data_IF_371865604613
#
_entry.id   IF_371865604613
#
_cell.length_a   1.000
_cell.length_b   1.000
_cell.length_c   1.000
_cell.angle_alpha   90.00
_cell.angle_beta   90.00
_cell.angle_gamma   90.00
#
_symmetry.space_group_name_H-M   'P 1'
#
loop_
_entity.id
_entity.type
_entity.pdbx_description
1 polymer ?
#
# COMPACT_ATOMS: atom_id res chain seq x y z
N UNK A 1 12.86 -40.23 -12.00
CA UNK A 1 13.54 -39.31 -13.13
C UNK A 1 12.36 -38.21 -13.09
N UNK A 2 12.87 -36.84 -12.54
CA UNK A 2 14.22 -36.69 -11.98
C UNK A 2 13.79 -36.01 -10.49
N UNK A 3 14.73 -36.21 -9.08
CA UNK A 3 14.45 -35.33 -7.78
C UNK A 3 15.54 -34.10 -8.61
N UNK A 4 14.79 -33.20 -8.96
CA UNK A 4 15.75 -32.19 -8.88
C UNK A 4 16.51 -32.14 -7.51
N UNK A 5 17.37 -31.90 -7.06
CA UNK A 5 17.56 -31.36 -5.35
C UNK A 5 17.84 -29.74 -5.55
N UNK A 6 16.41 -29.31 -5.47
CA UNK A 6 16.08 -28.03 -4.99
C UNK A 6 17.28 -27.69 -3.77
N UNK A 7 17.48 -26.28 -4.00
CA UNK A 7 17.91 -25.53 -3.23
C UNK A 7 17.21 -25.25 -2.50
N UNK A 8 17.34 -25.49 -0.68
CA UNK A 8 16.19 -25.31 0.13
C UNK A 8 15.53 -23.66 -0.06
N UNK A 9 14.43 -23.58 -0.33
CA UNK A 9 13.28 -22.40 -0.04
C UNK A 9 13.77 -21.78 1.08
N UNK A 10 14.12 -19.89 0.47
CA UNK A 10 14.52 -19.59 1.34
C UNK A 10 13.28 -18.62 2.02
N UNK A 11 13.98 -18.06 2.88
CA UNK A 11 12.40 -17.47 4.14
C UNK A 11 11.63 -16.65 3.35
N UNK A 12 12.22 -15.87 2.22
CA UNK A 12 11.58 -15.09 1.56
C UNK A 12 10.53 -15.58 0.73
N UNK A 13 10.97 -16.58 -0.26
CA UNK A 13 10.15 -17.61 -0.76
C UNK A 13 8.83 -18.08 -0.09
N UNK A 14 9.44 -18.44 0.92
CA UNK A 14 8.62 -19.01 1.81
C UNK A 14 7.50 -18.34 1.96
N UNK A 15 7.79 -17.08 2.79
CA UNK A 15 6.67 -16.38 3.42
C UNK A 15 6.13 -15.38 2.43
N UNK A 16 6.23 -15.28 0.83
CA UNK A 16 5.83 -14.66 -0.30
C UNK A 16 4.39 -16.07 -1.23
N UNK A 17 4.79 -17.00 -0.29
CA UNK A 17 4.07 -18.10 -1.04
C UNK A 17 2.95 -18.36 -0.10
N UNK A 18 3.10 -18.16 1.41
CA UNK A 18 1.82 -18.49 2.05
C UNK A 18 0.84 -17.38 1.41
N UNK A 19 -0.59 -18.28 2.16
CA UNK A 19 -2.23 -17.93 1.57
C UNK A 19 -2.09 -16.58 2.02
N UNK A 20 -2.79 -15.51 1.20
CA UNK A 20 -2.75 -14.13 1.51
C UNK A 20 -1.93 -13.47 1.12
N UNK A 21 -0.58 -14.00 0.99
CA UNK A 21 0.71 -12.69 0.66
C UNK A 21 0.66 -12.96 -0.50
N UNK A 22 0.02 -13.28 -1.37
CA UNK A 22 0.28 -13.03 -2.84
C UNK A 22 0.85 -11.80 -3.50
N UNK A 23 0.15 -10.62 -2.72
CA UNK A 23 0.37 -9.09 -3.18
C UNK A 23 1.99 -8.55 -2.37
N UNK A 24 2.85 -9.65 -2.12
CA UNK A 24 4.25 -9.22 -1.65
C UNK A 24 5.29 -9.47 -2.91
N UNK A 25 5.58 -8.16 -3.18
CA UNK A 25 7.25 -8.98 -4.04
C UNK A 25 8.37 -9.59 -2.75
N UNK A 26 8.75 -10.17 -4.09
CA UNK A 26 10.26 -11.34 -3.71
C UNK A 26 11.63 -9.99 -3.33
N UNK A 27 11.69 -9.48 -1.83
CA UNK A 27 12.19 -8.85 -1.80
C UNK A 27 13.91 -9.36 -2.00
N UNK A 28 15.12 -8.11 -2.70
CA UNK A 28 16.20 -9.38 -3.21
C UNK A 28 17.24 -8.96 -1.36
N UNK A 29 18.10 -10.36 -1.43
CA UNK A 29 18.63 -10.19 -0.18
C UNK A 29 19.90 -8.60 -0.66
N UNK A 30 20.09 -8.57 -1.77
CA UNK A 30 21.04 -7.68 -1.60
C UNK A 30 20.44 -6.01 -1.32
N UNK A 31 19.04 -5.42 -1.40
CA UNK A 31 18.26 -5.20 -1.21
C UNK A 31 18.66 -4.75 0.43
N UNK A 32 18.25 -5.94 1.31
CA UNK A 32 18.50 -6.17 2.71
C UNK A 32 19.45 -5.91 3.39
N UNK A 33 20.14 -6.54 2.54
CA UNK A 33 22.30 -6.63 3.12
C UNK A 33 22.77 -5.00 2.81
N UNK A 34 22.36 -4.12 2.35
CA UNK A 34 22.08 -2.60 2.69
C UNK A 34 21.61 -1.87 3.29
N UNK A 35 22.30 -1.53 4.72
CA UNK A 35 21.82 -1.22 5.71
C UNK A 35 21.27 0.06 5.41
N UNK A 36 21.33 0.79 4.47
CA UNK A 36 20.84 2.45 4.54
C UNK A 36 19.47 2.01 4.05
N UNK A 37 19.11 0.93 3.66
CA UNK A 37 17.83 1.09 3.11
C UNK A 37 16.87 0.57 4.12
N UNK A 38 17.64 -0.11 5.61
CA UNK A 38 16.98 -0.36 6.87
C UNK A 38 16.45 0.54 7.46
N UNK A 39 17.46 1.73 7.45
CA UNK A 39 17.66 2.67 8.90
C UNK A 39 16.40 3.15 8.85
N UNK A 40 16.77 2.81 10.42
CA UNK A 40 15.46 3.79 11.51
C UNK A 40 14.11 2.62 11.83
N UNK A 41 14.40 1.29 11.00
CA UNK A 41 13.96 0.28 10.79
C UNK A 41 13.70 -0.71 12.58
N UNK A 42 14.93 -0.35 13.07
CA UNK A 42 15.96 -1.06 14.29
C UNK A 42 14.62 -0.64 15.67
N UNK A 43 14.61 0.51 15.62
CA UNK A 43 13.53 1.36 16.67
C UNK A 43 12.15 0.70 16.76
N UNK A 44 11.47 0.10 15.50
CA UNK A 44 10.39 -0.19 15.15
C UNK A 44 9.93 -1.53 15.70
N UNK A 45 10.70 -2.16 15.60
CA UNK A 45 10.86 -3.95 15.42
C UNK A 45 11.61 -4.31 17.02
N UNK A 46 11.01 -5.33 17.71
CA UNK A 46 11.20 -5.65 18.61
C UNK A 46 12.23 -7.19 18.18
N UNK A 47 13.22 -7.28 19.02
CA UNK A 47 14.44 -8.30 18.58
C UNK A 47 14.98 -8.37 16.58
N UNK A 48 15.05 -6.98 16.62
CA UNK A 48 15.51 -6.78 15.08
C UNK A 48 16.66 -7.45 14.59
N UNK A 49 17.79 -8.10 15.39
CA UNK A 49 18.76 -8.56 14.85
C UNK A 49 18.19 -10.04 14.70
N UNK A 50 17.55 -10.57 15.57
CA UNK A 50 17.22 -12.18 15.20
C UNK A 50 16.28 -12.04 14.02
N UNK A 51 15.61 -11.35 13.86
CA UNK A 51 14.40 -11.27 13.29
C UNK A 51 15.13 -10.88 11.70
N UNK A 52 16.37 -10.25 11.45
CA UNK A 52 17.24 -9.85 10.26
C UNK A 52 17.69 -11.24 10.10
N UNK A 53 18.44 -11.73 10.49
CA UNK A 53 19.14 -13.25 10.72
C UNK A 53 17.83 -14.40 10.50
N UNK A 54 16.78 -13.74 10.80
CA UNK A 54 15.76 -15.18 10.47
C UNK A 54 15.56 -14.62 9.29
N UNK A 55 15.15 -13.90 8.53
CA UNK A 55 14.90 -13.12 7.00
C UNK A 55 15.90 -13.43 5.85
N UNK A 56 16.55 -13.43 6.78
CA UNK A 56 18.26 -13.96 5.67
C UNK A 56 18.84 -15.56 5.67
N UNK A 57 17.85 -16.04 6.66
CA UNK A 57 18.22 -17.15 6.63
C UNK A 57 19.93 -17.68 7.32
N UNK A 58 20.55 -17.06 7.79
CA UNK A 58 21.63 -17.17 8.62
C UNK A 58 21.38 -17.86 9.73
N UNK A 59 21.98 -19.24 9.59
CA UNK A 59 22.23 -19.62 10.71
C UNK A 59 23.01 -18.99 12.19
N UNK A 60 21.68 -19.51 13.35
CA UNK A 60 22.39 -19.16 14.72
C UNK A 60 23.71 -19.41 15.18
N UNK A 61 24.96 -18.69 15.50
CA UNK A 61 26.18 -19.40 15.60
C UNK A 61 25.67 -20.11 16.87
N UNK A 62 25.64 -21.33 17.08
CA UNK A 62 25.62 -22.44 18.41
C UNK A 62 26.68 -22.04 19.06
N UNK A 63 26.28 -20.69 20.24
CA UNK A 63 26.68 -20.48 21.59
C UNK A 63 26.82 -21.67 22.46
N UNK A 64 26.20 -22.72 22.03
CA UNK A 64 26.21 -23.93 22.98
C UNK A 64 27.29 -24.75 22.91
N UNK A 65 28.87 -24.28 22.63
CA UNK A 65 29.89 -24.96 23.35
C UNK A 65 30.50 -23.75 24.31
N UNK A 66 29.89 -22.78 25.12
CA UNK A 66 30.16 -21.85 26.38
C UNK A 66 29.44 -22.38 27.60
N UNK A 67 27.77 -22.67 27.48
CA UNK A 67 27.04 -23.16 28.08
C UNK A 67 27.15 -24.67 28.90
N UNK A 68 27.67 -25.24 27.56
CA UNK A 68 27.49 -26.71 28.32
C UNK A 68 29.60 -27.04 29.34
N UNK A 69 29.51 -26.33 28.90
CA UNK A 69 30.94 -25.86 30.56
C UNK A 69 31.08 -25.63 31.36
N UNK A 70 29.86 -24.58 31.89
CA UNK A 70 29.26 -24.30 33.25
C UNK A 70 28.45 -25.72 34.00
N UNK A 71 27.73 -26.25 33.13
CA UNK A 71 27.02 -27.80 34.63
C UNK A 71 28.06 -28.80 34.10
N UNK A 72 29.28 -29.26 33.46
CA UNK A 72 29.81 -30.07 33.94
C UNK A 72 30.76 -29.88 35.43
N UNK A 73 30.33 -28.37 35.50
CA UNK A 73 31.15 -27.79 37.09
C UNK A 73 30.81 -27.79 38.19
N UNK A 74 28.73 -28.20 38.06
CA UNK A 74 28.12 -28.23 39.25
C UNK A 74 28.01 -29.55 39.80
N UNK A 75 27.97 -30.64 38.38
CA UNK A 75 28.09 -31.86 38.90
C UNK A 75 28.98 -32.73 39.75
N UNK A 76 30.23 -32.02 39.91
CA UNK A 76 31.63 -32.54 40.41
C UNK A 76 31.59 -31.75 41.76
N UNK A 77 30.21 -31.01 42.46
CA UNK A 77 30.53 -30.65 44.06
C UNK A 77 29.33 -31.42 44.98
N UNK A 78 28.94 -32.49 44.32
CA UNK A 78 28.00 -33.31 45.51
C UNK A 78 27.75 -34.38 45.31
N UNK A 79 29.26 -35.22 45.60
CA UNK A 79 29.39 -36.64 45.76
C UNK A 79 28.64 -36.87 47.33
N UNK A 80 27.74 -36.99 47.65
CA UNK A 80 27.04 -38.35 48.50
C UNK A 80 25.58 -37.21 48.86
N UNK A 81 24.65 -38.46 48.68
CA UNK A 81 23.13 -39.53 49.17
C UNK A 81 22.14 -38.35 48.74
N UNK A 82 21.36 -38.90 47.67
CA UNK A 82 19.60 -38.80 47.77
C UNK A 82 18.95 -38.36 47.07
N UNK A 83 18.24 -39.55 46.08
CA UNK A 83 16.98 -40.01 46.04
C UNK A 83 15.82 -39.50 45.51
N UNK A 84 14.83 -40.19 44.87
CA UNK A 84 14.72 -40.11 43.54
C UNK A 84 13.65 -38.74 43.13
N UNK A 85 13.77 -37.88 43.62
CA UNK A 85 13.33 -36.41 43.63
C UNK A 85 13.95 -35.79 42.52
N UNK A 86 14.91 -35.73 41.99
CA UNK A 86 16.26 -35.09 41.29
C UNK A 86 15.40 -34.76 40.00
N UNK A 87 15.16 -36.17 39.30
CA UNK A 87 14.45 -36.25 38.37
C UNK A 87 13.62 -35.97 37.55
N UNK A 88 12.54 -35.40 38.60
CA UNK A 88 11.25 -34.49 38.54
C UNK A 88 11.53 -32.95 38.36
N UNK A 89 12.48 -32.27 38.98
CA UNK A 89 13.54 -31.02 39.13
C UNK A 89 14.22 -30.68 37.82
N UNK A 90 14.43 -31.37 37.42
CA UNK A 90 15.28 -31.40 35.97
C UNK A 90 14.48 -31.66 34.87
N UNK A 91 13.56 -32.60 34.96
CA UNK A 91 12.49 -32.51 33.59
C UNK A 91 11.63 -31.21 33.80
N UNK A 92 11.16 -30.51 34.95
CA UNK A 92 10.59 -29.51 35.08
C UNK A 92 11.40 -28.24 34.77
N UNK A 93 12.68 -27.91 34.85
CA UNK A 93 13.69 -27.03 34.28
C UNK A 93 13.86 -27.24 32.75
N UNK A 94 13.79 -28.70 32.54
CA UNK A 94 13.53 -28.48 30.73
C UNK A 94 12.69 -28.00 30.26
N UNK A 95 11.61 -28.38 30.40
CA UNK A 95 10.17 -28.36 29.91
C UNK A 95 9.99 -26.95 30.47
N UNK A 96 10.57 -25.84 30.82
CA UNK A 96 10.52 -24.46 31.49
C UNK A 96 11.86 -23.61 30.26
N UNK A 97 12.38 -24.33 30.22
CA UNK A 97 13.48 -23.88 29.46
C UNK A 97 13.02 -24.10 27.66
N UNK A 98 12.62 -25.34 27.61
CA UNK A 98 12.11 -25.09 26.08
C UNK A 98 10.62 -24.23 25.98
N UNK A 99 10.06 -24.04 27.00
CA UNK A 99 8.79 -23.21 26.56
C UNK A 99 9.26 -21.62 26.80
N UNK A 100 10.56 -21.64 27.16
CA UNK A 100 10.98 -19.74 26.94
C UNK A 100 11.30 -19.69 25.54
N UNK A 101 12.45 -21.00 25.07
CA UNK A 101 12.76 -21.28 23.69
C UNK A 101 11.97 -20.99 22.67
N UNK A 102 10.72 -21.38 22.92
CA UNK A 102 9.52 -21.48 22.35
C UNK A 102 9.01 -20.26 22.12
N UNK A 103 8.89 -19.76 22.99
CA UNK A 103 7.93 -18.14 23.13
C UNK A 103 9.14 -16.80 22.30
N UNK A 104 10.21 -17.05 22.97
CA UNK A 104 10.96 -16.18 21.96
C UNK A 104 11.07 -16.60 20.82
N UNK A 105 11.18 -17.87 19.75
CA UNK A 105 11.24 -18.46 18.75
C UNK A 105 9.51 -17.27 18.19
N UNK A 106 8.41 -17.75 19.09
CA UNK A 106 7.12 -17.28 17.79
C UNK A 106 7.80 -16.00 17.84
N UNK A 107 8.01 -14.75 19.07
CA UNK A 107 8.19 -13.53 19.03
C UNK A 107 9.04 -13.41 17.80
N UNK A 108 10.22 -13.74 17.44
CA UNK A 108 11.24 -13.74 16.41
C UNK A 108 10.37 -13.88 14.91
N UNK A 109 9.48 -14.97 15.13
CA UNK A 109 8.68 -15.18 13.86
C UNK A 109 7.64 -14.01 13.89
N UNK A 110 7.02 -13.57 14.46
CA UNK A 110 6.49 -12.28 14.35
C UNK A 110 7.05 -10.83 14.15
N UNK A 111 8.30 -11.16 14.61
CA UNK A 111 9.52 -9.80 14.33
C UNK A 111 9.87 -9.79 13.07
N UNK A 112 10.36 -11.00 12.10
CA UNK A 112 10.85 -11.00 11.10
C UNK A 112 9.09 -11.38 10.15
N UNK A 113 8.24 -10.85 10.43
CA UNK A 113 7.49 -11.04 9.38
C UNK A 113 6.51 -9.36 9.24
N UNK A 114 6.61 -8.97 10.64
CA UNK A 114 7.11 -7.41 10.64
C UNK A 114 7.78 -6.65 10.01
N UNK A 115 9.05 -6.86 10.34
CA UNK A 115 10.18 -6.63 9.85
C UNK A 115 10.51 -6.46 7.72
N UNK A 116 9.64 -7.74 7.52
CA UNK A 116 9.80 -7.81 6.53
C UNK A 116 9.01 -6.93 5.58
N UNK A 117 7.92 -7.10 6.05
CA UNK A 117 6.45 -6.23 5.86
C UNK A 117 6.83 -4.64 5.56
N UNK A 118 7.70 -4.09 6.33
CA UNK A 118 8.45 -3.00 6.41
C UNK A 118 9.24 -1.98 5.63
N UNK A 119 9.97 -3.51 5.29
CA UNK A 119 11.29 -3.80 4.30
C UNK A 119 10.46 -3.83 3.04
N UNK A 120 9.97 -4.15 2.60
CA UNK A 120 8.52 -4.63 1.14
C UNK A 120 7.89 -3.24 0.89
N UNK A 121 7.31 -2.32 2.03
CA UNK A 121 7.03 -1.23 1.91
C UNK A 121 8.29 -0.04 1.16
N UNK A 122 9.13 0.13 1.59
CA UNK A 122 10.26 0.23 0.87
C UNK A 122 10.71 0.03 -0.50
N UNK A 123 11.16 -1.65 -0.73
CA UNK A 123 11.20 -1.76 -1.65
C UNK A 123 10.23 -1.89 -2.64
N UNK A 124 8.95 -1.72 -2.62
CA UNK A 124 7.89 -1.00 -3.93
C UNK A 124 8.52 -0.16 -4.29
N UNK A 125 8.83 0.86 -3.79
CA UNK A 125 9.17 1.49 -4.61
C UNK A 125 10.84 2.25 -4.90
N UNK A 126 11.34 1.13 -4.48
CA UNK A 126 12.61 0.98 -5.51
C UNK A 126 12.61 0.76 -7.05
N UNK A 127 13.45 0.98 -7.71
CA UNK A 127 13.81 0.40 -9.41
C UNK A 127 13.30 -0.72 -9.31
N UNK A 128 14.00 -1.84 -8.62
CA UNK A 128 13.99 -3.15 -8.49
C UNK A 128 12.04 -4.00 -8.01
N UNK A 129 11.91 -2.90 -6.96
CA UNK A 129 11.05 -3.67 -6.54
C UNK A 129 9.34 -3.14 -7.48
N UNK A 130 9.53 -1.90 -7.84
CA UNK A 130 8.15 -1.37 -8.74
C UNK A 130 7.84 -2.31 -10.05
N UNK A 131 9.00 -2.60 -10.57
CA UNK A 131 9.44 -3.19 -11.59
C UNK A 131 8.69 -4.96 -11.74
N UNK A 132 8.97 -5.75 -10.26
CA UNK A 132 8.55 -6.60 -10.21
C UNK A 132 6.91 -6.52 -9.56
N UNK A 133 6.48 -5.38 -9.43
CA UNK A 133 5.11 -4.95 -8.85
C UNK A 133 4.28 -4.39 -10.36
N UNK A 134 5.41 -4.12 -11.15
CA UNK A 134 4.42 -3.85 -12.78
C UNK A 134 3.95 -5.72 -13.33
N UNK A 135 4.93 -6.53 -13.07
CA UNK A 135 4.85 -7.81 -13.58
C UNK A 135 3.54 -8.35 -12.98
N UNK A 136 3.62 -8.39 -11.54
CA UNK A 136 2.19 -9.15 -11.18
C UNK A 136 1.24 -7.85 -11.32
N UNK A 137 1.19 -6.63 -11.57
CA UNK A 137 -0.30 -5.72 -12.22
C UNK A 137 -0.88 -6.52 -13.56
N UNK A 138 0.53 -6.46 -14.19
CA UNK A 138 0.29 -7.24 -15.58
C UNK A 138 -0.35 -8.61 -15.51
N UNK A 139 -0.28 -9.33 -14.68
CA UNK A 139 -0.87 -11.04 -14.65
C UNK A 139 -2.01 -10.96 -13.74
N UNK A 140 -2.26 -9.70 -12.98
CA UNK A 140 -3.70 -9.94 -12.33
C UNK A 140 -3.70 -9.94 -11.42
N UNK A 141 -2.49 -10.10 -10.41
CA UNK A 141 -2.36 -10.94 -8.95
C UNK A 141 -3.47 -10.07 -8.16
N UNK A 142 -3.48 -9.02 -8.31
CA UNK A 142 -4.17 -7.91 -7.17
C UNK A 142 -5.30 -7.73 -7.31
N UNK A 143 -5.91 -8.18 -8.23
CA UNK A 143 -7.38 -8.15 -8.72
C UNK A 143 -7.86 -7.48 -9.54
N UNK A 144 -9.26 -7.23 -9.34
CA UNK A 144 -9.71 -5.98 -10.41
C UNK A 144 -10.93 -5.29 -9.93
N UNK A 145 -11.30 -4.50 -9.94
CA UNK A 145 -12.59 -2.96 -9.56
C UNK A 145 -13.40 -3.93 -9.02
N UNK A 146 -14.33 -3.69 -8.16
CA UNK A 146 -15.69 -4.09 -7.87
C UNK A 146 -16.48 -3.60 -8.87
N UNK A 147 -16.41 -2.18 -9.28
CA UNK A 147 -17.38 -1.02 -9.96
C UNK A 147 -17.45 -1.94 -11.27
N UNK A 148 -19.11 -2.49 -11.50
CA UNK A 148 -19.31 -2.43 -12.87
C UNK A 148 -18.97 -1.57 -13.88
N UNK A 149 -19.23 -0.53 -13.73
CA UNK A 149 -18.54 0.45 -14.54
C UNK A 149 -17.55 0.39 -14.57
N UNK A 150 -16.36 0.37 -13.95
CA UNK A 150 -15.11 -0.02 -14.54
C UNK A 150 -15.01 -1.09 -15.16
N UNK A 151 -15.47 -1.72 -15.56
CA UNK A 151 -14.78 -3.20 -16.51
C UNK A 151 -13.91 -3.73 -16.75
N UNK A 152 -14.24 -3.91 -14.99
CA UNK A 152 -12.56 -5.18 -14.47
C UNK A 152 -11.35 -4.32 -14.65
N UNK A 153 -10.68 -2.89 -14.60
CA UNK A 153 -9.76 -2.51 -14.58
C UNK A 153 -9.12 -2.75 -13.44
N UNK A 154 -7.88 -3.60 -13.82
CA UNK A 154 -7.09 -3.77 -12.94
C UNK A 154 -6.85 -3.03 -11.61
N UNK A 155 -6.55 -3.33 -10.39
CA UNK A 155 -6.44 -2.94 -8.99
C UNK A 155 -4.68 -2.71 -8.51
N UNK A 156 -4.49 -2.43 -7.76
CA UNK A 156 -3.23 -2.19 -6.66
C UNK A 156 -3.16 -2.02 -5.28
N UNK A 157 -2.62 -2.61 -4.46
CA UNK A 157 -2.56 -2.82 -2.69
C UNK A 157 -2.04 -1.51 -2.31
N UNK A 158 -2.49 -0.86 -1.71
CA UNK A 158 -2.31 0.07 -1.04
C UNK A 158 -2.52 0.54 0.66
N UNK A 159 -1.84 0.74 1.48
CA UNK A 159 -2.22 0.81 2.40
C UNK A 159 -2.55 2.64 2.86
N UNK A 160 -3.81 2.96 3.76
CA UNK A 160 -4.54 3.79 4.24
C UNK A 160 -3.80 4.31 5.49
N UNK A 161 -2.80 3.68 6.14
CA UNK A 161 -1.84 4.62 6.60
C UNK A 161 -0.35 4.07 6.32
N UNK A 162 0.51 4.57 6.79
CA UNK A 162 2.07 3.74 7.32
C UNK A 162 2.31 3.96 8.79
N UNK A 163 1.64 3.25 9.24
CA UNK A 163 1.72 2.71 10.64
C UNK A 163 1.15 1.49 10.71
N UNK A 164 2.02 0.28 11.05
CA UNK A 164 1.37 -1.01 11.08
C UNK A 164 0.09 -0.97 12.51
N UNK A 165 -0.67 -1.80 12.50
CA UNK A 165 -2.22 -1.85 13.23
C UNK A 165 -3.03 -1.23 12.82
N UNK A 166 -2.68 -0.36 12.11
CA UNK A 166 -4.09 0.93 12.16
C UNK A 166 -4.86 0.44 11.01
N UNK A 167 -4.79 -0.28 9.85
CA UNK A 167 -5.46 -1.09 9.10
C UNK A 167 -4.67 -2.09 8.16
N UNK A 168 -5.85 -2.91 7.57
CA UNK A 168 -5.59 -3.75 6.51
C UNK A 168 -4.75 -3.20 4.67
N UNK A 169 -4.08 -4.30 4.58
CA UNK A 169 -4.04 -3.63 2.58
C UNK A 169 -5.59 -3.53 2.06
N UNK A 170 -5.70 -2.44 1.42
CA UNK A 170 -6.52 -2.03 0.05
C UNK A 170 -5.79 -2.48 -1.12
N UNK A 171 -7.20 -2.03 -1.58
CA UNK A 171 -7.17 -1.95 -3.05
C UNK A 171 -7.25 -0.57 -3.53
N UNK A 172 -6.10 0.02 -4.38
CA UNK A 172 -6.62 1.25 -5.28
C UNK A 172 -7.14 0.58 -6.45
N UNK A 173 -7.88 1.43 -6.98
CA UNK A 173 -8.67 1.46 -8.76
C UNK A 173 -8.15 2.89 -9.33
N UNK A 174 -6.87 2.72 -10.07
CA UNK A 174 -6.83 4.01 -11.01
C UNK A 174 -7.63 3.84 -11.81
N UNK A 175 -8.60 3.23 -12.46
CA UNK A 175 -9.59 3.78 -13.40
C UNK A 175 -10.36 4.48 -12.82
N UNK A 176 -11.26 4.51 -11.21
CA UNK A 176 -12.43 5.24 -10.43
C UNK A 176 -11.91 5.84 -9.51
N UNK A 177 -10.57 5.85 -9.30
CA UNK A 177 -9.79 7.05 -8.49
C UNK A 177 -10.51 6.61 -6.66
N UNK A 178 -10.61 5.51 -6.34
CA UNK A 178 -11.09 4.82 -5.23
C UNK A 178 -10.70 3.55 -4.28
N UNK A 179 -10.47 3.33 -3.18
CA UNK A 179 -9.92 2.05 -2.78
C UNK A 179 -11.18 0.96 -1.96
N UNK A 180 -10.59 -0.14 -1.75
CA UNK A 180 -12.07 -0.87 -1.93
C UNK A 180 -11.47 -1.83 -1.09
N UNK A 181 -11.78 -2.97 -0.16
CA UNK A 181 -11.15 -3.99 0.55
C UNK A 181 -11.16 -5.38 -0.28
N UNK A 182 -9.86 -6.05 -0.63
CA UNK A 182 -9.80 -7.12 -1.26
C UNK A 182 -11.52 -8.20 -0.80
N UNK A 183 -11.64 -8.97 -1.63
CA UNK A 183 -12.87 -9.04 -1.63
C UNK A 183 -12.72 -10.79 -1.09
N UNK A 184 -11.57 -11.46 -1.53
CA UNK A 184 -11.15 -12.14 -0.44
C UNK A 184 -10.64 -12.39 1.75
N UNK A 185 -10.92 -12.65 2.55
CA UNK A 185 -10.83 -12.29 3.39
C UNK A 185 -9.70 -13.14 3.85
N UNK A 186 -8.45 -13.80 3.20
CA UNK A 186 -7.35 -14.09 3.70
C UNK A 186 -6.31 -12.77 3.53
N UNK A 187 -6.81 -11.41 2.90
CA UNK A 187 -6.04 -10.62 2.98
C UNK A 187 -6.47 -9.66 4.36
N UNK A 188 -7.18 -10.39 5.23
CA UNK A 188 -7.74 -9.17 6.27
C UNK A 188 -6.61 -9.15 7.08
N UNK A 189 -5.79 -10.37 7.21
CA UNK A 189 -4.86 -10.50 8.35
C UNK A 189 -3.68 -9.65 7.63
N UNK A 190 -3.23 -9.22 6.36
CA UNK A 190 -2.18 -8.46 5.73
C UNK A 190 -2.23 -6.53 6.06
N UNK A 191 -1.17 -6.66 6.75
CA UNK A 191 -1.19 -4.97 6.86
C UNK A 191 -0.85 -3.86 5.88
N UNK A 192 -1.80 -2.88 5.77
CA UNK A 192 -1.47 -2.04 4.78
C UNK A 192 -0.07 -1.60 4.88
N UNK A 193 0.57 -0.98 5.91
CA UNK A 193 1.29 -0.10 6.00
C UNK A 193 2.75 -1.16 5.60
N UNK A 194 2.49 -2.58 5.23
CA UNK A 194 3.49 -2.83 4.44
C UNK A 194 3.63 -3.07 2.84
N UNK A 195 2.43 -1.96 2.42
CA UNK A 195 2.28 -1.45 0.69
C UNK A 195 2.46 0.01 1.19
N UNK A 196 1.90 0.61 1.92
CA UNK A 196 2.33 2.13 2.58
C UNK A 196 1.17 3.43 1.47
N UNK A 197 1.53 4.06 1.77
CA UNK A 197 0.63 5.20 1.12
C UNK A 197 1.03 5.36 -0.27
N UNK A 198 2.13 5.18 -0.29
CA UNK A 198 2.84 6.18 -1.73
C UNK A 198 2.81 5.34 -2.93
N UNK A 199 3.15 3.94 -2.74
CA UNK A 199 3.84 3.08 -3.92
C UNK A 199 2.77 3.27 -5.47
N UNK A 200 1.20 2.88 -4.83
CA UNK A 200 0.10 3.24 -5.89
C UNK A 200 0.34 4.63 -6.84
N UNK A 201 0.55 5.56 -6.00
CA UNK A 201 0.63 6.91 -6.67
C UNK A 201 2.05 7.12 -7.74
N UNK A 202 3.02 6.39 -6.95
CA UNK A 202 4.43 6.58 -7.56
C UNK A 202 4.60 5.26 -9.09
N UNK A 203 4.02 4.27 -8.78
CA UNK A 203 3.46 3.02 -9.78
C UNK A 203 3.14 4.08 -10.72
N UNK A 204 1.86 4.70 -10.78
CA UNK A 204 1.29 5.52 -11.90
C UNK A 204 2.24 6.40 -12.42
N UNK A 205 3.00 6.98 -11.94
CA UNK A 205 3.99 8.21 -12.54
C UNK A 205 4.68 7.23 -12.84
N UNK A 206 5.20 6.29 -12.70
CA UNK A 206 6.36 5.50 -13.21
C UNK A 206 6.60 4.95 -14.60
N UNK A 207 4.62 4.50 -14.67
CA UNK A 207 4.04 3.88 -15.97
C UNK A 207 3.55 4.50 -16.65
N UNK A 208 3.35 5.45 -17.04
CA UNK A 208 2.49 6.13 -17.48
C UNK A 208 1.98 5.55 -19.12
N UNK A 209 2.51 4.88 -19.49
CA UNK A 209 2.41 4.07 -20.91
C UNK A 209 1.33 3.01 -20.60
N UNK A 210 0.96 2.39 -19.48
CA UNK A 210 -0.21 0.83 -18.90
C UNK A 210 -1.37 1.89 -19.30
N UNK A 211 -2.07 1.02 -20.19
CA UNK A 211 -3.97 1.59 -20.77
C UNK A 211 -4.82 1.45 -19.78
N UNK A 212 -5.41 2.26 -18.77
CA UNK A 212 -5.81 2.27 -17.67
C UNK A 212 -7.84 2.03 -18.27
N UNK A 213 -7.62 2.38 -19.40
CA UNK A 213 -9.10 2.25 -20.26
C UNK A 213 -9.74 0.47 -20.41
N UNK A 214 -8.65 0.02 -20.39
CA UNK A 214 -8.95 -1.69 -21.15
C UNK A 214 -8.99 -2.27 -20.23
N UNK A 215 -10.11 -3.48 -20.11
CA UNK A 215 -10.68 -4.46 -19.19
C UNK A 215 -9.23 -5.37 -18.87
N UNK A 216 -9.67 -6.03 -17.75
CA UNK A 216 -8.83 -6.61 -17.46
C UNK A 216 -8.42 -7.96 -17.81
N UNK A 217 -9.50 -8.49 -18.53
CA UNK A 217 -9.78 -9.99 -19.84
C UNK A 217 -9.08 -9.58 -20.73
N UNK A 218 -8.86 -8.30 -21.45
CA UNK A 218 -8.83 -7.98 -23.10
C UNK A 218 -7.02 -7.84 -23.22
N UNK A 219 -6.25 -7.71 -21.85
CA UNK A 219 -4.90 -8.07 -21.67
C UNK A 219 -4.18 -9.36 -21.72
N UNK A 220 -4.63 -10.27 -21.07
CA UNK A 220 -4.23 -11.62 -21.28
C UNK A 220 -4.35 -12.41 -22.24
N UNK A 221 -5.23 -12.23 -23.30
CA UNK A 221 -5.47 -12.71 -24.83
C UNK A 221 -4.68 -12.39 -25.92
N UNK A 222 -4.03 -10.97 -25.51
CA UNK A 222 -3.13 -10.79 -26.49
C UNK A 222 -1.46 -10.56 -26.98
N UNK A 223 -1.12 -11.41 -25.47
CA UNK A 223 0.52 -11.41 -25.12
C UNK A 223 0.60 -12.56 -26.44
N UNK A 224 0.27 -12.72 -27.60
CA UNK A 224 0.68 -13.30 -28.58
C UNK A 224 0.60 -12.74 -29.73
N UNK A 225 -0.05 -11.48 -29.92
CA UNK A 225 -0.14 -10.48 -31.05
C UNK A 225 1.16 -9.20 -30.35
N UNK A 226 2.14 -9.06 -31.30
CA UNK A 226 2.85 -8.07 -31.40
C UNK A 226 1.86 -6.93 -31.70
N UNK A 227 1.27 -5.82 -30.70
CA UNK A 227 0.12 -4.99 -31.30
C UNK A 227 0.98 -4.48 -31.93
N UNK A 228 0.55 -3.89 -33.23
CA UNK A 228 1.05 -3.66 -34.25
C UNK A 228 0.32 -2.04 -34.34
N UNK A 229 0.24 -1.37 -33.08
CA UNK A 229 0.00 -0.42 -33.07
C UNK A 229 1.07 0.93 -33.19
N UNK A 230 2.04 0.70 -34.21
CA UNK A 230 2.62 1.50 -34.76
C UNK A 230 1.71 2.52 -35.22
N UNK A 231 0.77 3.18 -34.54
CA UNK A 231 0.20 4.39 -34.98
C UNK A 231 -0.04 5.20 -33.72
N UNK A 232 0.85 6.20 -33.66
CA UNK A 232 0.46 6.81 -32.76
C UNK A 232 0.52 7.24 -30.95
N UNK A 233 1.73 6.79 -31.01
CA UNK A 233 1.72 6.74 -29.48
C UNK A 233 2.68 8.68 -29.07
N UNK A 234 3.00 9.01 -30.21
CA UNK A 234 3.45 9.99 -30.26
C UNK A 234 2.48 11.39 -30.10
N UNK A 235 1.38 11.41 -30.15
CA UNK A 235 0.39 12.59 -30.70
C UNK A 235 -0.81 12.44 -29.22
N UNK A 236 -0.52 11.80 -28.22
CA UNK A 236 -1.72 11.67 -27.08
C UNK A 236 -1.16 12.77 -26.00
N UNK A 237 -2.35 13.84 -25.92
CA UNK A 237 -1.75 14.76 -25.15
C UNK A 237 -2.10 14.34 -23.55
N UNK A 238 -1.15 14.89 -22.47
CA UNK A 238 -0.46 14.98 -21.47
C UNK A 238 -0.68 15.79 -21.01
N UNK A 239 -1.58 15.13 -19.41
CA UNK A 239 -1.84 16.23 -19.06
C UNK A 239 -1.27 16.17 -17.72
N UNK A 240 -0.49 17.01 -16.76
CA UNK A 240 0.39 16.79 -15.78
C UNK A 240 1.10 15.26 -15.72
N UNK A 241 1.80 14.86 -16.40
CA UNK A 241 2.84 14.06 -16.48
C UNK A 241 1.52 12.39 -16.97
N UNK A 242 0.35 12.56 -17.03
CA UNK A 242 -0.05 11.25 -17.01
C UNK A 242 -1.22 11.25 -18.72
N UNK A 243 -1.30 10.31 -19.46
CA UNK A 243 -2.14 10.39 -20.96
C UNK A 243 -3.68 10.58 -20.06
N UNK A 244 -3.90 11.87 -21.41
CA UNK A 244 -5.11 12.33 -20.95
C UNK A 244 -6.49 10.99 -20.81
N UNK A 245 -6.08 9.86 -22.07
CA UNK A 245 -6.95 8.75 -21.84
C UNK A 245 -6.96 8.04 -20.52
N UNK A 246 -5.77 8.18 -19.37
CA UNK A 246 -6.00 7.42 -18.23
C UNK A 246 -6.14 8.13 -17.04
N UNK A 247 -6.77 9.69 -17.33
CA UNK A 247 -7.08 10.17 -16.41
C UNK A 247 -8.54 9.57 -15.92
N UNK A 248 -8.57 8.92 -15.18
CA UNK A 248 -9.98 8.61 -14.56
C UNK A 248 -10.65 8.20 -15.30
N UNK A 249 -10.30 6.65 -15.96
CA UNK A 249 -11.16 6.38 -17.64
C UNK A 249 -12.54 6.21 -16.41
N UNK A 250 -13.03 5.60 -15.64
CA UNK A 250 -14.25 4.78 -14.89
C UNK A 250 -14.81 5.80 -14.44
N UNK A 251 -14.42 7.36 -14.52
CA UNK A 251 -15.67 8.43 -14.10
C UNK A 251 -16.40 9.19 -15.79
N UNK A 252 -17.36 10.11 -14.91
CA UNK A 252 -17.87 11.31 -16.17
C UNK A 252 -19.36 10.11 -16.68
N UNK A 253 -19.70 10.89 -17.64
CA UNK A 253 -20.71 10.75 -18.14
C UNK A 253 -20.56 9.34 -18.88
N UNK A 254 -22.00 8.52 -18.46
CA UNK A 254 -21.62 6.91 -19.14
C UNK A 254 -21.49 5.97 -18.30
N UNK A 255 -20.46 6.29 -17.13
CA UNK A 255 -20.04 5.65 -16.07
C UNK A 255 -20.80 5.69 -15.06
N UNK A 256 -21.86 6.80 -14.40
CA UNK A 256 -22.62 6.34 -13.20
C UNK A 256 -23.67 5.97 -13.63
N UNK A 257 -24.05 4.97 -12.83
CA UNK A 257 -25.13 3.96 -12.49
C UNK A 257 -26.54 4.92 -11.83
N UNK A 258 -27.54 4.46 -13.19
CA UNK A 258 -28.82 5.35 -13.39
C UNK A 258 -29.27 4.11 -12.77
N UNK A 259 -30.04 4.73 -11.67
CA UNK A 259 -31.22 3.58 -10.76
C UNK A 259 -32.90 3.85 -11.65
N UNK A 260 -33.31 2.72 -11.89
CA UNK A 260 -34.33 2.15 -12.82
C UNK A 260 -35.74 1.71 -12.39
N UNK A 261 -36.58 1.78 -11.66
CA UNK A 261 -37.79 1.38 -11.22
C UNK A 261 -39.05 0.87 -12.29
N UNK A 262 -39.30 -0.25 -12.79
CA UNK A 262 -40.45 -0.67 -14.09
C UNK A 262 -39.86 0.31 -15.17
N UNK A 263 -38.35 0.16 -15.40
CA UNK A 263 -38.09 1.23 -16.56
C UNK A 263 -37.72 2.84 -16.51
N UNK A 264 -38.50 3.44 -15.61
CA UNK A 264 -38.22 4.48 -15.26
C UNK A 264 -37.39 4.99 -14.38
N UNK A 265 -36.82 6.53 -14.59
CA UNK A 265 -35.74 7.02 -13.91
C UNK A 265 -36.03 7.08 -12.48
N UNK A 266 -35.64 6.58 -11.35
CA UNK A 266 -35.71 6.96 -10.16
C UNK A 266 -35.40 8.88 -9.89
N UNK A 267 -36.51 9.53 -9.53
CA UNK A 267 -36.28 11.19 -9.01
C UNK A 267 -35.40 11.30 -8.46
N UNK A 268 -34.65 12.34 -8.61
CA UNK A 268 -33.35 12.67 -8.11
C UNK A 268 -34.09 13.45 -6.70
N UNK A 269 -35.46 13.74 -6.53
CA UNK A 269 -36.26 14.19 -5.37
C UNK A 269 -36.52 13.13 -4.86
N UNK A 270 -36.51 12.01 -4.75
CA UNK A 270 -36.51 10.72 -4.53
C UNK A 270 -36.21 10.38 -2.92
N UNK A 271 -36.35 10.01 -1.62
CA UNK A 271 -35.76 9.48 -1.07
C UNK A 271 -34.56 8.70 -0.92
N UNK A 272 -35.09 7.75 -2.07
CA UNK A 272 -34.21 6.98 -2.43
C UNK A 272 -33.56 7.59 -3.91
N UNK A 273 -33.48 8.65 -3.85
CA UNK A 273 -32.87 9.11 -5.82
C UNK A 273 -31.24 8.90 -5.40
N UNK A 274 -30.82 9.03 -6.32
CA UNK A 274 -29.19 9.22 -6.21
C UNK A 274 -28.85 9.97 -5.67
N UNK A 275 -27.86 9.69 -4.92
CA UNK A 275 -27.25 10.59 -4.10
C UNK A 275 -25.28 10.84 -4.48
N UNK A 276 -24.94 11.86 -4.34
CA UNK A 276 -23.28 12.24 -3.98
C UNK A 276 -22.91 11.51 -5.62
N UNK A 277 -23.38 11.87 -6.54
CA UNK A 277 -23.42 11.44 -8.17
C UNK A 277 -21.84 12.85 -8.26
N UNK A 278 -21.75 13.67 -7.41
CA UNK A 278 -20.51 14.56 -7.71
C UNK A 278 -19.36 13.98 -7.49
N UNK A 279 -19.55 12.74 -6.85
CA UNK A 279 -17.78 12.15 -6.45
C UNK A 279 -17.73 11.43 -7.45
N UNK A 280 -18.68 10.77 -8.28
CA UNK A 280 -18.24 10.29 -9.83
C UNK A 280 -18.22 11.18 -10.97
N UNK A 281 -18.08 12.64 -11.13
CA UNK A 281 -18.54 13.36 -11.57
C UNK A 281 -16.79 13.67 -12.39
N UNK A 282 -16.60 13.80 -13.45
CA UNK A 282 -15.62 14.14 -14.37
C UNK A 282 -15.91 15.41 -15.46
N UNK A 283 -15.22 15.94 -15.69
CA UNK A 283 -15.47 17.29 -16.15
C UNK A 283 -15.59 16.55 -17.74
N UNK A 284 -16.43 17.20 -18.88
CA UNK A 284 -16.28 16.98 -20.13
C UNK A 284 -15.12 17.24 -20.67
N UNK A 285 -14.32 18.57 -20.57
CA UNK A 285 -13.10 18.72 -21.37
C UNK A 285 -12.09 18.32 -19.94
N UNK A 286 -11.32 17.44 -20.88
CA UNK A 286 -10.18 16.97 -19.72
C UNK A 286 -9.12 18.20 -19.56
N UNK A 287 -9.20 19.17 -20.79
CA UNK A 287 -8.01 19.94 -20.35
C UNK A 287 -8.41 21.00 -19.18
N UNK A 288 -9.39 20.76 -18.87
CA UNK A 288 -9.34 21.43 -17.38
C UNK A 288 -9.07 21.26 -16.30
N UNK A 289 -8.68 20.20 -16.35
CA UNK A 289 -7.33 19.70 -15.07
C UNK A 289 -6.06 19.47 -15.58
N UNK A 290 -5.65 20.37 -16.10
CA UNK A 290 -4.15 20.95 -16.90
C UNK A 290 -3.53 21.56 -15.49
N UNK A 291 -3.47 21.66 -14.36
CA UNK A 291 -3.18 22.37 -13.44
C UNK A 291 -1.56 23.06 -14.36
N UNK A 292 -0.85 22.63 -15.33
CA UNK A 292 0.20 23.05 -15.47
C UNK A 292 -0.07 23.82 -15.90
N UNK A 293 -0.87 23.97 -17.16
CA UNK A 293 -1.03 25.14 -18.20
C UNK A 293 -2.12 26.08 -17.40
N UNK A 294 -2.26 25.96 -16.56
CA UNK A 294 -3.46 27.15 -15.96
C UNK A 294 -2.76 27.92 -15.12
N UNK A 295 -1.46 27.30 -14.18
CA UNK A 295 -0.63 27.76 -13.46
C UNK A 295 0.27 28.99 -14.20
N UNK A 296 0.55 28.31 -15.09
CA UNK A 296 1.26 28.78 -16.21
C UNK A 296 0.33 30.25 -16.82
N UNK A 297 -0.55 29.99 -17.32
CA UNK A 297 -1.27 30.99 -17.79
C UNK A 297 -1.71 32.59 -16.60
N UNK A 298 -2.23 31.95 -15.52
CA UNK A 298 -2.31 32.76 -14.24
C UNK A 298 -0.64 33.55 -14.09
N UNK A 299 0.11 33.17 -14.19
CA UNK A 299 1.55 33.89 -13.90
C UNK A 299 2.21 34.60 -15.14
N UNK A 300 2.15 34.04 -16.09
CA UNK A 300 2.37 34.39 -17.72
C UNK A 300 1.91 35.94 -18.14
N UNK A 301 0.60 36.33 -17.48
CA UNK A 301 0.26 37.89 -17.36
C UNK A 301 1.52 39.01 -16.73
N UNK A 302 2.53 38.76 -16.23
CA UNK A 302 3.54 39.60 -15.10
C UNK A 302 4.83 39.65 -15.25
N UNK A 303 5.26 39.32 -16.87
CA UNK A 303 6.57 38.84 -16.67
C UNK A 303 7.29 38.81 -18.38
N UNK A 304 6.43 39.61 -19.00
CA UNK A 304 7.03 40.05 -20.24
C UNK A 304 8.05 41.48 -20.39
N UNK A 305 7.99 42.00 -19.17
CA UNK A 305 8.57 43.49 -19.37
C UNK A 305 9.19 43.98 -17.90
N UNK A 306 10.21 43.28 -17.61
CA UNK A 306 11.30 43.47 -16.36
C UNK A 306 12.50 42.38 -16.41
N UNK A 307 12.93 41.99 -17.14
CA UNK A 307 14.40 41.44 -17.44
C UNK A 307 15.64 41.87 -18.32
N UNK A 308 15.46 43.42 -18.08
CA UNK A 308 16.32 44.36 -18.51
C UNK A 308 17.12 45.05 -17.66
N UNK A 309 17.04 45.09 -16.01
CA UNK A 309 17.80 45.12 -15.18
C UNK A 309 17.92 44.69 -13.98
N UNK A 310 19.26 44.26 -13.88
CA UNK A 310 19.93 44.01 -12.33
C UNK A 310 20.80 42.94 -12.13
N UNK A 311 22.07 43.34 -12.84
CA UNK A 311 23.32 42.76 -11.77
C UNK A 311 23.97 44.19 -11.32
N UNK A 312 23.66 43.93 -9.80
CA UNK A 312 24.65 44.16 -8.87
C UNK A 312 24.48 44.30 -7.88
N UNK A 313 24.67 43.13 -6.75
CA UNK A 313 25.06 43.30 -5.28
C UNK A 313 23.65 42.80 -4.92
N UNK A 314 23.64 42.00 -4.01
CA UNK A 314 23.31 41.15 -2.57
C UNK A 314 22.56 41.25 -1.79
N UNK A 315 21.40 41.32 -1.86
CA UNK A 315 20.58 40.51 -0.57
C UNK A 315 19.17 39.82 -0.73
N UNK A 316 18.97 39.02 -0.90
CA UNK A 316 17.42 38.44 -0.91
C UNK A 316 16.65 38.88 0.35
N UNK A 317 16.04 40.11 -0.15
CA UNK A 317 14.55 40.43 0.84
C UNK A 317 13.39 39.92 0.40
N UNK A 318 13.44 39.36 1.12
CA UNK A 318 11.84 38.07 1.62
C UNK A 318 10.59 38.67 1.19
N UNK A 319 10.46 38.39 -0.17
CA UNK A 319 9.09 38.77 -0.73
C UNK A 319 8.07 38.32 -0.23
N UNK A 320 6.99 38.58 0.41
CA UNK A 320 6.21 38.03 1.61
C UNK A 320 4.74 37.12 0.46
N UNK A 321 4.81 36.35 0.15
CA UNK A 321 3.52 35.52 -0.09
C UNK A 321 2.12 36.37 0.17
N UNK A 322 1.68 36.54 -1.18
CA UNK A 322 0.61 37.09 -1.02
C UNK A 322 -0.48 35.62 -0.74
N UNK A 323 -1.64 36.17 0.29
CA UNK A 323 -2.65 34.92 0.97
C UNK A 323 -3.30 34.30 -0.55
N UNK A 324 -3.26 33.20 -0.55
CA UNK A 324 -4.22 32.24 -1.28
C UNK A 324 -5.94 33.02 -1.38
N UNK A 325 -6.20 33.38 -2.54
CA UNK A 325 -7.54 33.23 -3.11
C UNK A 325 -8.67 33.64 -1.57
N UNK A 326 -8.94 34.91 -1.83
CA UNK A 326 -10.43 35.73 -1.23
C UNK A 326 -11.78 34.96 -2.13
N UNK A 327 -11.19 35.39 -2.81
CA UNK A 327 -12.59 34.44 -4.15
C UNK A 327 -12.62 32.79 -4.27
N UNK A 328 -11.75 32.33 -4.01
CA UNK A 328 -12.42 30.85 -3.59
C UNK A 328 -12.85 30.24 -2.70
N UNK A 329 -12.45 31.06 -1.12
CA UNK A 329 -13.16 30.75 -0.30
C UNK A 329 -14.56 31.71 -0.07
N UNK A 330 -15.13 33.01 -1.00
CA UNK A 330 -16.02 33.36 -1.31
C UNK A 330 -17.33 32.11 -1.98
N UNK A 331 -16.74 31.53 -3.21
CA UNK A 331 -17.88 30.85 -3.53
C UNK A 331 -17.91 29.43 -2.72
N UNK A 332 -16.56 28.88 -1.99
CA UNK A 332 -17.15 27.91 -1.09
C UNK A 332 -17.73 27.99 0.90
N UNK A 333 -17.91 29.37 0.56
CA UNK A 333 -18.67 30.26 1.48
C UNK A 333 -20.11 29.81 0.93
N UNK A 334 -20.40 30.35 0.23
CA UNK A 334 -21.89 30.89 -0.65
C UNK A 334 -22.59 29.40 -1.04
N UNK A 335 -21.75 28.19 -0.93
CA UNK A 335 -22.01 26.89 -1.56
C UNK A 335 -22.38 26.08 0.30
N UNK A 336 -21.59 26.65 1.47
CA UNK A 336 -22.14 26.58 3.01
C UNK A 336 -23.30 26.93 3.20
N UNK A 337 -23.91 28.18 2.82
CA UNK A 337 -24.43 28.73 3.42
C UNK A 337 -26.03 28.67 2.70
N UNK A 338 -26.38 27.91 1.53
CA UNK A 338 -27.70 26.97 1.13
C UNK A 338 -27.90 25.91 1.19
N UNK A 339 -27.07 25.49 2.15
CA UNK A 339 -27.22 23.70 2.73
C UNK A 339 -27.34 24.07 4.63
N UNK A 340 -28.19 24.47 5.21
CA UNK A 340 -28.84 24.10 5.96
C UNK A 340 -28.82 22.98 6.68
N UNK A 341 -28.02 22.13 6.98
CA UNK A 341 -28.00 20.94 7.92
C UNK A 341 -26.83 20.42 9.02
N UNK A 342 -26.99 20.94 10.36
CA UNK A 342 -26.11 20.86 11.47
C UNK A 342 -25.52 19.22 10.98
N UNK A 343 -24.51 19.09 11.56
CA UNK A 343 -23.57 18.11 11.89
C UNK A 343 -24.04 17.58 13.35
N UNK A 344 -24.61 16.29 13.27
CA UNK A 344 -25.21 15.57 14.31
C UNK A 344 -24.17 14.78 15.06
N UNK A 345 -24.16 15.06 16.27
CA UNK A 345 -22.67 14.23 16.94
C UNK A 345 -23.54 12.98 17.18
N UNK A 346 -22.70 11.78 17.13
CA UNK A 346 -23.15 10.54 17.43
C UNK A 346 -23.20 10.05 19.22
N UNK A 347 -24.24 10.58 20.20
CA UNK A 347 -24.33 10.42 21.54
C UNK A 347 -24.72 8.84 21.25
N UNK A 348 -24.39 8.26 21.98
CA UNK A 348 -24.79 6.39 22.61
C UNK A 348 -25.53 6.48 23.50
N UNK A 349 -26.94 6.09 23.56
CA UNK A 349 -27.65 5.62 24.98
C UNK A 349 -28.55 5.37 24.38
N UNK A 350 -28.71 3.94 25.64
CA UNK A 350 -29.77 3.32 26.32
C UNK A 350 -30.70 2.67 25.11
N UNK A 351 -31.07 1.25 25.88
CA UNK A 351 -31.47 0.38 25.17
C UNK A 351 -33.01 0.95 25.52
N UNK A 352 -34.02 0.08 24.80
CA UNK A 352 -35.61 -0.30 25.33
C UNK A 352 -35.60 -1.80 24.85
N UNK A 353 -36.05 -2.59 25.85
CA UNK A 353 -36.71 -3.78 25.39
C UNK A 353 -37.88 -4.00 24.68
N UNK A 354 -38.84 -5.28 24.59
CA UNK A 354 -39.99 -5.86 24.59
C UNK A 354 -41.08 -5.77 23.33
N UNK A 355 -41.01 -6.73 23.02
CA UNK A 355 -42.19 -7.31 22.64
C UNK A 355 -43.12 -7.00 21.30
N UNK A 356 -42.68 -7.89 20.25
CA UNK A 356 -43.98 -9.05 19.88
C UNK A 356 -43.10 -9.81 18.70
#
# INVERSE_FOLDING_TARGET
>A
MSTSSGTPESWISSFCSLLGHEYFAEVSEEFIEDDFNLTGLQTQVAMYKEALEMILDVEPEDDDDEEDEEEEEEEDVSGDARDELGGRAAQAGERRHHSRIASDLSVIESSAEMLYGLIHQRFICSRAGIQQMSEKYELGHFGVCPRTNCNQARTLPVGLSDIPGEDTVKLFCPSCLDVYVPPNSRFQTVDGAFFGRTFGALFLLTFPEYDLTKSGTESITNLSRPSNSSGGADELPMINGVYARNVAPGLGPGKIYEPRIYGFRVSELARSGPRMQWLRDKPADIKALDEARLFTEDQGGDSEDDDESMIMNGRPSGRRRAPLNARSRQQQQQQRQIGNGSPMTVEANGGVESEL
#
